data_IF_612607514920
#
_entry.id   IF_612607514920
#
_cell.length_a   1.000
_cell.length_b   1.000
_cell.length_c   1.000
_cell.angle_alpha   90.00
_cell.angle_beta   90.00
_cell.angle_gamma   90.00
#
_symmetry.space_group_name_H-M   'P 1'
#
loop_
_entity.id
_entity.type
_entity.pdbx_description
1 polymer ?
#
# COMPACT_ATOMS: atom_id res chain seq x y z
N UNK A 1 -36.38 6.86 -12.30
CA UNK A 1 -35.95 5.92 -10.98
C UNK A 1 -34.88 5.42 -11.22
N UNK A 2 -33.85 6.18 -10.08
CA UNK A 2 -32.07 5.50 -10.75
C UNK A 2 -32.45 4.45 -9.49
N UNK A 3 -31.62 3.50 -10.50
CA UNK A 3 -31.23 2.30 -9.57
C UNK A 3 -29.52 2.26 -8.91
N UNK A 4 -29.85 2.58 -7.60
CA UNK A 4 -28.83 2.96 -7.19
C UNK A 4 -27.91 1.90 -6.58
N UNK A 5 -26.89 1.44 -7.64
CA UNK A 5 -26.26 0.20 -7.22
C UNK A 5 -24.92 0.97 -6.53
N UNK A 6 -25.51 1.14 -5.53
CA UNK A 6 -24.33 1.08 -4.24
C UNK A 6 -23.86 -0.59 -4.09
N UNK A 7 -22.72 -1.00 -4.80
CA UNK A 7 -22.11 -1.83 -4.29
C UNK A 7 -21.28 -1.44 -2.62
N UNK A 8 -22.58 -2.46 -1.93
CA UNK A 8 -22.01 -2.61 -0.42
C UNK A 8 -20.76 -3.13 -0.33
N UNK A 9 -20.00 -2.92 -0.61
CA UNK A 9 -18.81 -3.19 -0.38
C UNK A 9 -18.43 -3.74 1.13
N UNK A 10 -18.66 -4.57 1.82
CA UNK A 10 -18.22 -5.14 2.98
C UNK A 10 -16.86 -4.83 3.19
N UNK A 11 -16.35 -4.52 3.37
CA UNK A 11 -14.99 -3.88 4.18
C UNK A 11 -14.85 -4.60 5.56
N UNK A 12 -14.63 -5.81 5.30
CA UNK A 12 -14.86 -6.77 6.46
C UNK A 12 -12.93 -6.16 6.80
N UNK A 13 -13.29 -6.19 8.00
CA UNK A 13 -12.17 -5.58 8.93
C UNK A 13 -11.18 -6.88 9.33
N UNK A 14 -9.98 -6.37 8.76
CA UNK A 14 -8.77 -7.72 9.23
C UNK A 14 -7.56 -7.19 9.57
N UNK A 15 -6.69 -8.12 10.59
CA UNK A 15 -5.94 -8.04 10.86
C UNK A 15 -4.77 -8.10 9.82
N UNK A 16 -3.69 -6.90 9.42
CA UNK A 16 -2.71 -6.85 8.44
C UNK A 16 -1.19 -7.03 8.76
N UNK A 17 -0.66 -7.67 7.98
CA UNK A 17 0.72 -7.77 8.65
C UNK A 17 1.57 -7.88 7.06
N UNK A 18 2.18 -6.64 7.44
CA UNK A 18 3.46 -6.74 6.63
C UNK A 18 4.49 -7.09 6.62
N UNK A 19 4.77 -8.52 5.58
CA UNK A 19 6.42 -9.27 5.55
C UNK A 19 7.53 -8.53 5.48
N UNK A 20 8.64 -8.85 5.73
CA UNK A 20 9.78 -8.16 5.38
C UNK A 20 10.16 -8.16 3.22
N UNK A 21 9.29 -8.89 2.88
CA UNK A 21 9.16 -9.11 1.51
C UNK A 21 8.26 -7.94 1.13
N UNK A 22 7.81 -7.07 1.81
CA UNK A 22 6.68 -6.06 1.13
C UNK A 22 5.30 -6.49 0.94
N UNK A 23 5.15 -8.31 1.13
CA UNK A 23 4.02 -8.65 0.87
C UNK A 23 2.96 -8.73 2.30
N UNK A 24 1.41 -8.42 1.79
CA UNK A 24 0.72 -7.93 2.89
C UNK A 24 0.02 -9.75 2.91
N UNK A 25 -0.55 -9.89 4.31
CA UNK A 25 -1.14 -10.85 4.74
C UNK A 25 -2.45 -10.33 5.57
N UNK A 26 -3.59 -10.86 5.39
CA UNK A 26 -4.28 -10.60 5.75
C UNK A 26 -5.73 -11.72 6.66
N UNK A 27 -5.98 -11.42 7.84
CA UNK A 27 -6.68 -12.23 8.68
C UNK A 27 -8.11 -11.50 9.04
N UNK A 28 -9.09 -12.16 8.43
CA UNK A 28 -10.19 -12.12 9.12
C UNK A 28 -10.88 -12.48 10.51
N UNK A 29 -9.99 -12.96 11.30
CA UNK A 29 -10.00 -13.55 12.80
C UNK A 29 -9.28 -12.97 13.03
N UNK A 30 -9.27 -13.05 14.70
CA UNK A 30 -7.94 -12.95 15.44
C UNK A 30 -6.96 -14.22 15.39
N UNK A 31 -5.65 -14.36 15.23
CA UNK A 31 -4.89 -15.36 14.74
C UNK A 31 -3.30 -15.23 16.00
N UNK A 32 -3.62 -16.41 16.40
CA UNK A 32 -2.32 -15.86 16.66
C UNK A 32 -0.93 -15.53 16.42
N UNK A 33 -0.05 -14.56 16.88
CA UNK A 33 1.41 -14.81 16.55
C UNK A 33 2.52 -15.68 16.27
N UNK A 34 2.68 -16.61 16.89
CA UNK A 34 3.26 -17.78 16.88
C UNK A 34 2.28 -18.48 15.08
N UNK A 35 1.23 -18.77 15.12
CA UNK A 35 1.03 -18.82 13.63
C UNK A 35 2.03 -18.16 12.51
N UNK A 36 1.79 -16.52 12.42
CA UNK A 36 2.91 -16.26 11.29
C UNK A 36 3.96 -16.04 11.48
N UNK A 37 4.36 -16.46 12.94
CA UNK A 37 6.05 -16.84 13.10
C UNK A 37 6.18 -17.95 12.81
N UNK A 38 5.47 -18.98 12.90
CA UNK A 38 5.52 -20.75 12.21
C UNK A 38 6.11 -20.46 10.47
N UNK A 39 5.59 -19.73 10.13
CA UNK A 39 6.10 -19.36 8.64
C UNK A 39 7.29 -18.80 8.07
N UNK A 40 7.89 -17.31 8.97
CA UNK A 40 8.44 -16.81 9.17
C UNK A 40 9.33 -17.09 10.76
N UNK A 41 10.56 -17.65 10.53
CA UNK A 41 10.97 -18.05 11.92
C UNK A 41 12.20 -17.25 12.50
N UNK A 42 12.98 -16.56 11.60
CA UNK A 42 13.71 -15.22 11.80
C UNK A 42 13.06 -13.98 12.11
N UNK A 43 11.73 -13.97 11.94
CA UNK A 43 11.10 -12.44 12.06
C UNK A 43 10.18 -12.48 13.68
N UNK A 44 10.30 -11.37 14.42
CA UNK A 44 9.19 -11.10 15.17
C UNK A 44 8.34 -10.01 14.81
N UNK A 45 7.35 -9.90 15.28
CA UNK A 45 5.85 -9.02 15.05
C UNK A 45 5.75 -7.97 15.95
N UNK A 46 5.77 -6.30 15.09
CA UNK A 46 5.55 -5.51 15.62
C UNK A 46 4.38 -4.98 15.47
N UNK A 47 3.44 -4.48 16.57
CA UNK A 47 2.70 -3.41 16.62
C UNK A 47 2.75 -1.89 15.70
N UNK A 48 2.02 -1.14 14.50
CA UNK A 48 2.81 -0.19 13.57
C UNK A 48 2.47 0.76 14.68
N UNK A 49 1.40 0.94 15.51
CA UNK A 49 1.11 1.96 16.65
C UNK A 49 2.57 2.26 17.61
N UNK A 50 3.28 1.42 18.09
CA UNK A 50 4.72 1.21 19.11
C UNK A 50 5.46 1.59 18.46
N UNK A 51 5.85 1.68 17.21
CA UNK A 51 6.93 2.09 15.85
C UNK A 51 7.24 3.58 16.29
N UNK A 52 8.35 4.04 17.21
CA UNK A 52 8.56 5.34 16.83
C UNK A 52 10.22 5.50 16.33
N UNK A 53 10.42 6.17 15.74
CA UNK A 53 11.71 6.52 15.23
C UNK A 53 12.31 7.07 16.88
N UNK A 54 14.05 6.35 16.37
CA UNK A 54 15.10 6.61 17.52
C UNK A 54 14.83 5.34 19.19
N UNK A 55 13.55 5.00 18.45
CA UNK A 55 13.18 4.07 19.88
C UNK A 55 13.33 2.45 19.15
N UNK A 56 13.55 1.67 20.47
CA UNK A 56 13.41 0.09 20.25
C UNK A 56 12.40 -0.40 20.25
N UNK A 57 12.43 -1.12 18.81
CA UNK A 57 11.40 -2.13 18.58
C UNK A 57 10.44 -3.11 20.05
N UNK A 58 8.88 -2.44 20.12
CA UNK A 58 8.56 -4.05 20.73
C UNK A 58 8.24 -5.05 20.01
N UNK A 59 8.44 -6.33 20.70
CA UNK A 59 7.15 -8.07 20.03
C UNK A 59 6.81 -7.91 20.82
N UNK A 60 5.31 -8.31 19.87
CA UNK A 60 4.23 -8.90 20.08
C UNK A 60 5.15 -10.26 20.99
N UNK A 61 4.26 -10.54 22.16
CA UNK A 61 4.46 -12.33 22.30
C UNK A 61 3.83 -13.44 21.25
N UNK A 62 4.41 -14.82 21.14
CA UNK A 62 3.81 -16.00 20.67
C UNK A 62 2.66 -16.00 20.87
N UNK A 63 1.89 -16.00 21.87
CA UNK A 63 0.96 -16.17 22.43
C UNK A 63 -0.39 -15.45 22.40
N UNK A 64 0.15 -14.10 21.81
CA UNK A 64 -1.28 -13.31 21.53
C UNK A 64 -1.57 -13.56 20.74
N UNK A 65 -2.72 -12.73 20.29
CA UNK A 65 -3.77 -12.54 18.87
C UNK A 65 -3.42 -11.22 18.49
N UNK A 66 -3.64 -11.27 16.91
CA UNK A 66 -3.29 -10.24 15.88
C UNK A 66 -4.93 -9.64 15.74
N UNK A 67 -5.32 -8.14 15.99
CA UNK A 67 -6.39 -7.88 16.25
C UNK A 67 -6.73 -7.75 15.14
N UNK A 68 -8.13 -8.00 14.16
CA UNK A 68 -8.46 -7.07 13.12
C UNK A 68 -8.99 -5.61 13.23
N UNK A 69 -8.19 -4.83 12.26
CA UNK A 69 -8.41 -3.67 11.96
C UNK A 69 -7.15 -2.56 12.50
N UNK A 70 -6.01 -3.60 12.93
CA UNK A 70 -4.70 -3.25 12.81
C UNK A 70 -3.52 -3.66 12.13
N UNK A 71 -2.87 -2.76 12.07
CA UNK A 71 -1.47 -3.26 11.42
C UNK A 71 -0.45 -3.44 11.79
N UNK A 72 0.72 -4.44 11.54
CA UNK A 72 1.77 -5.27 11.69
C UNK A 72 2.78 -5.32 11.01
N UNK A 73 3.73 -5.44 11.51
CA UNK A 73 5.37 -5.52 10.79
C UNK A 73 5.55 -6.87 11.59
N UNK A 74 5.68 -7.59 10.18
CA UNK A 74 7.09 -8.76 10.26
C UNK A 74 8.59 -8.31 9.78
N UNK A 75 9.15 -8.18 11.33
CA UNK A 75 10.67 -7.63 10.79
C UNK A 75 11.71 -8.52 11.56
N UNK A 76 13.04 -8.23 10.89
CA UNK A 76 13.78 -9.71 11.53
C UNK A 76 14.78 -9.27 12.45
N UNK A 77 14.70 -10.25 13.53
CA UNK A 77 15.41 -10.20 14.78
C UNK A 77 16.46 -9.37 15.18
N UNK A 78 17.11 -9.42 14.12
CA UNK A 78 18.86 -8.76 14.11
C UNK A 78 17.90 -7.11 14.55
N UNK A 79 16.90 -6.67 14.04
CA UNK A 79 16.08 -5.02 14.39
C UNK A 79 15.70 -4.81 15.88
N UNK A 80 15.37 -6.31 16.36
CA UNK A 80 14.72 -6.01 17.79
C UNK A 80 16.00 -5.47 18.52
N UNK A 81 17.28 -5.46 18.00
CA UNK A 81 18.42 -4.43 18.85
C UNK A 81 18.99 -3.25 18.75
N UNK A 82 17.82 -2.76 17.81
CA UNK A 82 18.53 -1.47 17.22
C UNK A 82 16.96 -0.47 17.07
N UNK A 83 17.46 0.52 17.34
CA UNK A 83 16.92 1.86 17.15
C UNK A 83 16.29 1.81 16.04
N UNK A 84 14.86 1.76 15.73
CA UNK A 84 14.84 2.65 14.18
C UNK A 84 15.19 3.64 13.32
N UNK A 85 16.17 3.79 12.83
CA UNK A 85 16.47 4.73 11.96
C UNK A 85 15.15 5.27 10.96
N UNK A 86 15.34 7.14 10.86
CA UNK A 86 14.08 7.36 10.07
C UNK A 86 13.88 6.71 8.57
N UNK A 87 15.13 6.24 8.00
CA UNK A 87 15.33 6.17 6.45
C UNK A 87 14.58 4.72 6.42
N UNK A 88 14.38 3.70 8.13
CA UNK A 88 14.33 2.16 7.56
C UNK A 88 12.72 2.38 8.11
N UNK A 89 12.32 3.12 8.98
CA UNK A 89 11.24 4.04 9.05
C UNK A 89 10.47 4.13 7.91
N UNK A 90 10.72 5.13 7.12
CA UNK A 90 10.41 5.65 5.68
C UNK A 90 10.23 4.34 4.83
N UNK A 91 10.87 3.36 4.74
CA UNK A 91 11.49 2.18 3.76
C UNK A 91 9.47 1.34 4.43
N UNK A 92 9.32 1.19 6.18
CA UNK A 92 8.41 0.55 6.26
C UNK A 92 6.87 1.15 5.95
N UNK A 93 7.10 1.99 5.67
CA UNK A 93 5.72 2.83 5.19
C UNK A 93 5.81 2.58 4.06
N UNK A 94 6.94 3.09 3.05
CA UNK A 94 6.76 2.68 1.35
C UNK A 94 6.50 1.32 1.46
N UNK A 95 6.67 0.34 2.03
CA UNK A 95 6.52 -1.08 1.14
C UNK A 95 4.76 -1.45 2.12
N UNK A 96 4.48 -0.89 3.14
CA UNK A 96 3.47 -0.66 3.53
C UNK A 96 1.85 -0.12 2.71
N UNK A 97 2.49 1.12 2.34
CA UNK A 97 1.64 1.63 1.17
C UNK A 97 1.48 0.52 0.19
N UNK A 98 2.78 0.15 -0.53
CA UNK A 98 2.37 -0.88 -1.53
C UNK A 98 1.63 -1.64 -1.81
N UNK A 99 1.80 -2.65 -0.74
CA UNK A 99 1.21 -3.73 -0.05
C UNK A 99 -0.46 -3.50 -0.09
N UNK A 100 -0.54 -2.46 0.43
CA UNK A 100 -2.50 -2.03 0.50
C UNK A 100 -2.51 -1.64 -0.25
N UNK A 101 -1.86 -0.84 -1.34
CA UNK A 101 -2.46 -0.46 -2.74
C UNK A 101 -2.65 -2.05 -3.59
N UNK A 102 -2.08 -2.98 -3.73
CA UNK A 102 -2.15 -3.91 -4.49
C UNK A 102 -2.91 -5.05 -3.68
N UNK A 103 -3.45 -4.92 -2.72
CA UNK A 103 -4.87 -5.54 -2.03
C UNK A 103 -5.95 -4.68 -2.13
N UNK A 104 -6.07 -3.42 -2.51
CA UNK A 104 -6.99 -2.24 -2.69
C UNK A 104 -7.45 -2.22 -3.50
N UNK A 105 -8.35 -3.25 -4.10
CA UNK A 105 -8.97 -3.18 -5.28
C UNK A 105 -10.84 -2.50 -5.19
N UNK A 106 -10.88 -1.82 -4.22
CA UNK A 106 -12.34 -1.42 -4.14
C UNK A 106 -12.19 -0.72 -2.43
N UNK A 107 -13.12 0.45 -2.40
CA UNK A 107 -13.31 1.35 -1.61
C UNK A 107 -12.37 2.68 -2.09
N UNK A 108 -13.38 3.81 -2.00
CA UNK A 108 -13.39 5.03 -2.20
C UNK A 108 -12.72 6.00 -1.63
N UNK A 109 -11.43 5.81 -1.17
CA UNK A 109 -10.64 6.74 -0.32
C UNK A 109 -9.78 7.85 -1.41
N UNK A 110 -10.05 8.58 -1.20
CA UNK A 110 -9.44 10.17 -1.96
C UNK A 110 -7.97 9.46 -2.24
N UNK A 111 -7.72 8.87 -3.24
CA UNK A 111 -6.28 9.29 -4.10
C UNK A 111 -6.04 9.94 -3.67
N UNK A 112 -5.17 10.46 -2.41
CA UNK A 112 -4.13 11.44 -2.57
C UNK A 112 -3.05 11.14 -3.11
N UNK A 113 -2.78 11.34 -4.41
CA UNK A 113 -1.71 10.93 -5.42
C UNK A 113 -0.19 11.32 -4.40
N UNK A 114 1.24 10.57 -4.09
CA UNK A 114 1.62 10.42 -3.42
C UNK A 114 2.39 11.90 -3.99
N UNK A 115 2.31 12.96 -3.28
CA UNK A 115 3.63 14.28 -3.36
C UNK A 115 4.55 13.68 -3.35
N UNK A 116 5.16 14.23 -4.38
CA UNK A 116 6.59 13.65 -5.13
C UNK A 116 6.63 15.48 -4.27
N UNK A 117 7.74 15.35 -3.15
CA UNK A 117 8.63 16.43 -2.77
C UNK A 117 9.87 16.26 -3.90
N UNK A 118 9.69 16.84 -5.04
CA UNK A 118 10.81 16.62 -5.88
C UNK A 118 11.23 17.93 -5.07
N UNK A 119 12.73 17.89 -4.19
CA UNK A 119 13.87 18.94 -3.76
C UNK A 119 14.21 19.13 -5.55
N UNK A 120 13.81 20.56 -5.99
CA UNK A 120 14.63 20.44 -7.23
C UNK A 120 15.84 21.06 -7.19
N UNK A 121 16.55 20.30 -8.03
CA UNK A 121 17.89 20.69 -8.01
C UNK A 121 17.84 19.92 -9.56
N UNK A 122 18.05 19.69 -10.95
CA UNK A 122 18.74 19.74 -12.36
C UNK A 122 18.89 18.23 -12.55
N UNK A 123 17.77 18.26 -13.68
CA UNK A 123 18.23 17.30 -15.02
C UNK A 123 19.39 16.18 -14.63
N UNK A 124 18.70 15.34 -15.06
CA UNK A 124 19.08 14.04 -16.28
C UNK A 124 18.18 12.71 -16.02
N UNK A 125 17.67 12.54 -17.32
CA UNK A 125 17.14 11.70 -17.78
C UNK A 125 17.33 10.39 -17.17
N UNK A 126 17.02 9.24 -16.81
CA UNK A 126 17.39 7.91 -16.92
C UNK A 126 15.88 7.19 -16.94
N UNK A 127 16.26 6.45 -17.80
CA UNK A 127 15.26 5.40 -18.49
C UNK A 127 15.38 4.28 -17.42
N UNK A 128 14.86 3.19 -18.21
CA UNK A 128 14.96 1.85 -17.59
C UNK A 128 13.98 1.04 -16.34
N UNK A 129 12.98 0.40 -15.82
CA UNK A 129 12.65 -1.44 -17.01
C UNK A 129 11.65 -1.21 -16.15
N UNK A 130 10.13 -2.02 -17.09
CA UNK A 130 9.25 -2.92 -16.72
C UNK A 130 10.17 -4.40 -16.33
N UNK A 131 9.98 -4.51 -14.83
CA UNK A 131 9.87 -6.04 -14.74
C UNK A 131 8.33 -6.26 -13.82
N UNK A 132 7.27 -6.85 -14.77
CA UNK A 132 7.21 -8.23 -15.11
C UNK A 132 6.98 -8.80 -13.28
N UNK A 133 5.79 -9.20 -13.16
CA UNK A 133 4.64 -9.67 -13.09
C UNK A 133 3.56 -10.59 -12.05
N UNK A 134 2.72 -10.53 -12.31
CA UNK A 134 1.97 -10.88 -11.23
C UNK A 134 0.48 -11.39 -11.15
N UNK A 135 0.24 -12.22 -11.84
CA UNK A 135 -1.03 -12.59 -12.35
C UNK A 135 -2.10 -13.32 -11.24
N UNK A 136 -2.76 -12.51 -11.24
CA UNK A 136 -4.04 -13.07 -10.59
C UNK A 136 -5.02 -12.98 -11.73
N UNK A 137 -5.62 -14.19 -11.76
CA UNK A 137 -6.11 -14.91 -13.26
C UNK A 137 -8.01 -14.45 -12.75
N UNK A 138 -8.08 -13.95 -13.37
CA UNK A 138 -10.17 -14.11 -13.64
C UNK A 138 -10.14 -14.33 -15.20
N UNK A 139 -10.81 -15.70 -15.02
CA UNK A 139 -11.13 -15.99 -16.44
C UNK A 139 -12.74 -15.90 -16.61
N UNK A 140 -13.37 -15.67 -17.85
CA UNK A 140 -14.74 -15.86 -18.62
C UNK A 140 -15.51 -14.37 -17.86
N UNK A 141 -16.35 -13.69 -18.90
CA UNK A 141 -16.91 -14.28 -20.44
C UNK A 141 -16.99 -12.50 -21.22
N UNK A 142 -16.47 -12.82 -22.39
CA UNK A 142 -17.64 -12.13 -24.18
C UNK A 142 -17.72 -10.59 -23.89
N UNK A 143 -16.74 -10.22 -24.84
CA UNK A 143 -17.31 -9.51 -25.87
C UNK A 143 -18.53 -8.00 -26.16
N UNK A 144 -18.44 -7.42 -26.24
CA UNK A 144 -18.84 -6.51 -27.18
C UNK A 144 -17.76 -5.37 -27.76
N UNK A 145 -17.53 -5.31 -29.32
CA UNK A 145 -16.91 -4.50 -29.91
C UNK A 145 -17.89 -3.23 -29.26
N UNK A 146 -17.22 -1.97 -30.02
CA UNK A 146 -18.12 -0.70 -30.74
C UNK A 146 -17.04 0.49 -30.85
N UNK A 147 -16.67 0.76 -31.69
CA UNK A 147 -15.83 1.46 -32.29
C UNK A 147 -16.22 2.86 -32.53
N UNK A 148 -15.59 4.16 -31.84
CA UNK A 148 -15.60 5.31 -32.47
C UNK A 148 -14.59 6.02 -30.77
N UNK A 149 -13.64 6.96 -31.69
CA UNK A 149 -13.90 8.29 -32.52
C UNK A 149 -13.73 8.94 -31.74
N UNK A 150 -13.19 10.26 -31.91
CA UNK A 150 -13.00 11.55 -31.21
C UNK A 150 -12.18 11.85 -30.48
N UNK A 151 -11.20 12.98 -31.14
CA UNK A 151 -11.49 14.19 -31.50
C UNK A 151 -10.49 15.17 -29.78
N UNK A 152 -9.34 15.22 -29.90
CA UNK A 152 -8.56 15.96 -28.86
C UNK A 152 -9.29 17.80 -28.93
N UNK A 153 -9.19 18.22 -27.80
CA UNK A 153 -9.71 19.10 -27.56
C UNK A 153 -8.37 19.99 -27.20
N UNK A 154 -8.06 20.83 -27.76
CA UNK A 154 -6.63 22.26 -27.76
C UNK A 154 -7.62 23.03 -27.14
N UNK A 155 -7.08 23.06 -25.87
CA UNK A 155 -7.22 24.54 -24.95
C UNK A 155 -5.98 25.69 -25.28
N UNK A 156 -6.81 26.87 -26.44
CA UNK A 156 -6.31 28.14 -26.66
C UNK A 156 -6.71 28.86 -25.78
N UNK A 157 -5.25 29.00 -24.26
CA UNK A 157 -5.33 30.65 -23.60
C UNK A 157 -5.59 31.53 -24.35
N UNK A 158 -5.95 32.64 -24.33
CA UNK A 158 -6.44 33.77 -24.64
C UNK A 158 -5.91 34.80 -23.49
N UNK A 159 -4.66 35.30 -23.26
CA UNK A 159 -4.44 36.47 -22.29
C UNK A 159 -4.75 37.62 -23.33
N UNK A 160 -5.57 38.28 -22.98
CA UNK A 160 -5.91 40.18 -22.81
C UNK A 160 -4.66 40.58 -22.93
N UNK A 161 -4.24 41.40 -23.50
CA UNK A 161 -2.87 42.17 -23.43
C UNK A 161 -4.21 43.71 -22.77
N UNK A 162 -2.71 44.44 -21.54
CA UNK A 162 -2.67 45.71 -20.95
C UNK A 162 -2.61 46.59 -21.83
N UNK A 163 -3.64 47.90 -21.95
CA UNK A 163 -3.37 49.13 -21.90
C UNK A 163 -3.13 50.23 -20.34
N UNK A 164 -2.31 51.23 -20.38
CA UNK A 164 -2.29 51.94 -19.68
C UNK A 164 -3.37 52.80 -19.17
#
# INVERSE_FOLDING_TARGET
MGICSSCESTSVVTAKVILQDGQLQEFSYPVKVSYVLMKNPSCFICNSDEMEFDDQLSAINDDEELQPGQLYFALPLSKLRYPLTPEEMASLAVKASSALMKCGGGHNRRQVAPVTFTVSERKTRREMTNVGGGNCGRLVAEKRKTKSGGRGRNFTSMLGAIPE
#
